data_IF_571084978197
#
_entry.id   IF_571084978197
#
_cell.length_a   1.000
_cell.length_b   1.000
_cell.length_c   1.000
_cell.angle_alpha   90.00
_cell.angle_beta   90.00
_cell.angle_gamma   90.00
#
_symmetry.space_group_name_H-M   'P 1'
#
loop_
_entity.id
_entity.type
_entity.pdbx_description
1 polymer ?
#
# COMPACT_ATOMS: atom_id res chain seq x y z
N UNK A 1 -20.30 21.89 -4.44
CA UNK A 1 -19.41 21.42 -5.32
C UNK A 1 -19.50 20.52 -6.22
N UNK A 2 -19.61 20.89 -7.30
CA UNK A 2 -19.02 19.46 -8.60
C UNK A 2 -18.10 19.18 -8.00
N UNK A 3 -17.63 17.92 -6.93
CA UNK A 3 -16.40 17.04 -7.21
C UNK A 3 -16.26 16.65 -8.25
N UNK A 4 -15.59 16.94 -8.95
CA UNK A 4 -14.98 15.84 -10.57
C UNK A 4 -14.62 14.60 -9.62
N UNK A 5 -15.25 13.48 -10.29
CA UNK A 5 -14.80 11.87 -9.73
C UNK A 5 -12.74 12.37 -9.97
N UNK A 6 -12.20 11.89 -9.22
CA UNK A 6 -11.04 11.00 -9.62
C UNK A 6 -10.66 10.54 -10.47
N UNK A 7 -9.59 10.40 -11.14
CA UNK A 7 -9.50 9.36 -12.50
C UNK A 7 -9.09 7.77 -11.98
N UNK A 8 -9.48 6.91 -12.64
CA UNK A 8 -8.93 5.75 -12.36
C UNK A 8 -7.82 5.17 -13.04
N UNK A 9 -7.13 4.34 -12.80
CA UNK A 9 -6.28 3.59 -13.77
C UNK A 9 -6.63 2.48 -14.66
N UNK A 10 -7.15 2.77 -15.83
CA UNK A 10 -8.03 1.10 -16.68
C UNK A 10 -6.94 0.20 -16.70
N UNK A 11 -5.50 0.13 -16.86
CA UNK A 11 -4.90 -0.84 -16.84
C UNK A 11 -3.37 -0.50 -16.87
N UNK A 12 -2.94 -1.82 -17.00
CA UNK A 12 -1.03 -1.61 -16.68
C UNK A 12 -0.14 -0.80 -17.35
N UNK A 13 -0.95 -0.02 -17.95
CA UNK A 13 0.01 0.99 -19.62
C UNK A 13 -0.53 2.33 -18.94
N UNK A 14 -2.08 2.75 -18.17
CA UNK A 14 -2.49 4.07 -18.01
C UNK A 14 -1.58 4.87 -16.97
N UNK A 15 -0.29 5.17 -17.50
CA UNK A 15 0.43 6.04 -16.76
C UNK A 15 -0.15 7.30 -16.36
N UNK A 16 -0.92 8.04 -17.31
CA UNK A 16 -1.56 9.20 -17.36
C UNK A 16 -2.37 9.65 -16.39
N UNK A 17 -3.55 8.22 -15.67
CA UNK A 17 -4.30 8.41 -14.78
C UNK A 17 -3.47 8.52 -13.92
N UNK A 18 -2.63 7.66 -13.42
CA UNK A 18 -1.55 6.96 -12.39
C UNK A 18 -1.10 8.97 -12.30
N UNK A 19 -0.14 9.64 -13.01
CA UNK A 19 0.78 10.92 -13.06
C UNK A 19 -0.31 11.93 -12.83
N UNK A 20 -1.49 11.87 -12.76
CA UNK A 20 -2.53 12.52 -12.99
C UNK A 20 -3.47 12.43 -11.23
N UNK A 21 -3.52 11.49 -10.50
CA UNK A 21 -3.49 11.14 -8.98
C UNK A 21 -2.33 11.73 -8.42
N UNK A 22 -1.35 11.33 -8.56
CA UNK A 22 -0.11 11.35 -7.73
C UNK A 22 0.13 12.66 -8.00
N UNK A 23 -0.43 14.07 -9.32
CA UNK A 23 0.27 15.06 -9.31
C UNK A 23 -1.04 15.90 -8.25
N UNK A 24 -2.11 15.61 -7.98
CA UNK A 24 -2.83 15.72 -7.12
C UNK A 24 -2.59 15.38 -5.23
N UNK A 25 -2.00 14.83 -5.42
CA UNK A 25 -1.40 14.80 -3.60
C UNK A 25 -2.16 14.16 -3.00
N UNK A 26 -1.87 13.59 -1.79
CA UNK A 26 -2.47 13.53 -0.57
C UNK A 26 -2.68 15.20 -0.18
N UNK A 27 -3.67 15.00 0.61
CA UNK A 27 -5.01 14.53 1.05
C UNK A 27 -5.99 14.70 -0.05
N UNK A 28 -5.71 14.76 -1.39
CA UNK A 28 -6.30 15.19 -2.07
C UNK A 28 -6.99 14.47 -2.54
N UNK A 29 -6.11 13.03 -2.94
CA UNK A 29 -6.58 11.55 -3.19
C UNK A 29 -6.68 10.66 -2.77
N UNK A 30 -6.81 10.59 -1.68
CA UNK A 30 -7.13 10.10 -0.04
C UNK A 30 -7.82 8.62 -1.35
N UNK A 31 -8.86 9.08 -1.27
CA UNK A 31 -9.82 7.98 -1.86
C UNK A 31 -9.67 6.84 -3.02
N UNK A 32 -8.46 7.76 -3.79
CA UNK A 32 -7.45 6.29 -4.71
C UNK A 32 -6.39 6.13 -4.36
N UNK A 33 -5.66 5.63 -2.78
CA UNK A 33 -4.66 4.99 -2.09
C UNK A 33 -4.25 3.71 -2.02
N UNK A 34 -5.74 3.19 -2.38
CA UNK A 34 -6.06 1.37 -2.31
C UNK A 34 -5.67 1.75 -3.80
N UNK A 35 -6.21 1.75 -5.28
CA UNK A 35 -5.48 1.93 -6.21
C UNK A 35 -4.11 1.92 -6.18
N UNK A 36 -3.87 3.19 -5.91
CA UNK A 36 -2.38 3.28 -5.88
C UNK A 36 -1.34 2.31 -5.61
N UNK A 37 -1.88 1.80 -4.18
CA UNK A 37 -1.07 0.66 -3.42
C UNK A 37 -1.06 -0.54 -4.76
N UNK A 38 -2.37 -0.83 -4.87
CA UNK A 38 -2.40 -2.44 -5.66
C UNK A 38 -1.22 -1.80 -6.92
N UNK A 39 -1.66 -0.91 -7.59
CA UNK A 39 -0.52 -0.81 -9.04
C UNK A 39 1.00 -0.70 -8.26
N UNK A 40 1.34 -0.45 -7.52
CA UNK A 40 2.77 -0.26 -6.83
C UNK A 40 3.10 -1.69 -6.14
N UNK A 41 2.25 -3.01 -6.40
CA UNK A 41 2.93 -4.11 -6.18
C UNK A 41 3.03 -4.80 -7.67
N UNK A 42 3.35 -4.18 -8.59
CA UNK A 42 3.52 -4.96 -10.07
C UNK A 42 4.94 -4.17 -10.45
N UNK A 43 6.04 -4.94 -10.41
CA UNK A 43 7.06 -4.21 -11.23
C UNK A 43 7.31 -3.94 -12.22
N UNK A 44 6.98 -4.96 -12.99
CA UNK A 44 7.21 -4.90 -14.19
C UNK A 44 5.93 -4.18 -15.16
N UNK A 45 4.92 -3.66 -14.21
CA UNK A 45 3.61 -2.60 -14.70
C UNK A 45 4.66 -1.35 -15.29
N UNK A 46 4.42 -0.74 -16.54
CA UNK A 46 4.52 0.94 -16.56
C UNK A 46 3.97 1.96 -15.34
N UNK A 47 2.94 1.61 -14.63
CA UNK A 47 2.30 2.23 -13.98
C UNK A 47 2.76 2.20 -12.87
N UNK A 48 3.13 1.14 -12.81
CA UNK A 48 4.39 1.03 -11.26
C UNK A 48 5.25 1.80 -10.87
N UNK A 49 5.85 2.37 -11.88
CA UNK A 49 7.03 3.12 -11.72
C UNK A 49 5.99 4.78 -11.18
N UNK A 50 5.30 4.95 -11.36
CA UNK A 50 4.13 6.47 -11.32
C UNK A 50 4.22 5.83 -9.88
N UNK A 51 3.35 5.08 -9.08
CA UNK A 51 2.71 4.81 -8.31
C UNK A 51 3.48 4.34 -7.06
N UNK A 52 4.42 3.88 -7.27
CA UNK A 52 5.33 2.79 -6.30
C UNK A 52 6.51 4.32 -5.66
N UNK A 53 7.02 5.05 -6.44
CA UNK A 53 7.63 6.30 -5.50
C UNK A 53 7.20 6.69 -4.78
N UNK A 54 5.56 7.38 -5.85
CA UNK A 54 4.42 8.32 -4.88
C UNK A 54 4.45 7.47 -3.27
N UNK A 55 3.66 6.57 -3.52
CA UNK A 55 3.68 5.55 -2.04
C UNK A 55 5.10 5.36 -1.12
N UNK A 56 5.93 5.52 -1.44
CA UNK A 56 7.10 5.75 -0.77
C UNK A 56 7.54 6.98 -0.01
N UNK A 57 6.82 7.88 -1.24
CA UNK A 57 6.89 9.92 -0.33
C UNK A 57 6.02 10.06 0.72
N UNK A 58 4.90 9.18 0.94
CA UNK A 58 3.80 9.28 1.65
C UNK A 58 4.18 9.13 3.01
N UNK A 59 3.96 9.92 4.04
CA UNK A 59 4.07 9.82 5.01
C UNK A 59 3.47 8.66 5.89
N UNK A 60 4.09 7.84 7.18
CA UNK A 60 3.22 7.10 7.93
C UNK A 60 1.74 7.46 8.12
N UNK A 61 1.43 7.83 8.28
CA UNK A 61 -0.11 8.19 8.61
C UNK A 61 -0.99 8.22 7.71
N UNK A 62 -0.75 8.92 6.30
CA UNK A 62 -1.43 8.65 5.36
C UNK A 62 -1.23 7.12 4.78
N UNK A 63 -0.91 6.39 5.27
CA UNK A 63 -0.73 4.88 4.70
C UNK A 63 -1.30 3.49 5.76
N UNK A 64 -1.83 4.31 6.98
CA UNK A 64 -2.06 3.10 7.64
C UNK A 64 -3.63 2.38 7.41
N UNK A 65 -4.29 3.70 7.16
CA UNK A 65 -5.93 3.14 7.04
C UNK A 65 -5.82 2.46 5.49
N UNK A 66 -5.34 2.71 4.52
CA UNK A 66 -5.47 2.09 3.32
C UNK A 66 -4.43 1.09 3.24
N UNK A 67 -3.04 0.91 3.63
CA UNK A 67 -2.94 -0.55 3.89
C UNK A 67 -3.76 -1.33 4.97
N UNK A 68 -4.56 -1.06 5.94
CA UNK A 68 -5.39 -1.78 6.37
C UNK A 68 -6.18 -2.33 5.79
N UNK A 69 -7.06 -1.70 4.93
CA UNK A 69 -7.97 -2.08 3.82
C UNK A 69 -7.26 -2.78 2.54
N UNK A 70 -6.81 -2.20 2.40
CA UNK A 70 -5.87 -3.03 1.08
C UNK A 70 -5.56 -4.56 1.69
N UNK A 71 -5.02 -4.82 2.76
CA UNK A 71 -4.73 -6.25 3.68
C UNK A 71 -5.87 -6.89 3.99
N UNK A 72 -7.06 -6.65 4.08
CA UNK A 72 -8.64 -6.76 4.58
C UNK A 72 -8.85 -7.58 3.45
N UNK A 73 -9.00 -6.35 2.41
CA UNK A 73 -9.89 -7.06 1.26
C UNK A 73 -9.35 -8.19 0.62
N UNK A 74 -7.77 -8.14 0.70
CA UNK A 74 -6.98 -9.31 -0.37
C UNK A 74 -7.41 -10.39 0.49
N UNK A 75 -6.74 -10.71 1.69
CA UNK A 75 -7.45 -11.20 2.57
C UNK A 75 -8.41 -12.59 2.60
N UNK A 76 -9.52 -11.80 2.37
CA UNK A 76 -10.67 -12.08 2.21
C UNK A 76 -11.13 -12.44 1.04
N UNK A 77 -10.71 -11.88 0.15
CA UNK A 77 -10.49 -12.69 -1.34
C UNK A 77 -9.63 -13.49 -1.88
N UNK A 78 -8.43 -14.16 -0.79
CA UNK A 78 -7.71 -14.96 -1.13
C UNK A 78 -6.97 -14.36 -1.83
N UNK A 79 -6.33 -12.90 -2.06
CA UNK A 79 -5.63 -12.75 -2.86
C UNK A 79 -3.84 -12.61 -1.56
N UNK A 80 -3.30 -13.68 -1.24
CA UNK A 80 -2.60 -13.72 -0.46
C UNK A 80 -1.01 -13.19 -0.84
N UNK A 81 -0.70 -13.36 -2.00
CA UNK A 81 0.52 -13.15 -2.80
C UNK A 81 0.64 -11.56 -2.88
N UNK A 82 -0.65 -10.93 -2.85
CA UNK A 82 -0.62 -9.23 -2.42
C UNK A 82 -0.77 -8.98 -1.44
N UNK A 83 -0.65 -10.03 -0.43
CA UNK A 83 -0.74 -9.29 1.45
C UNK A 83 0.79 -9.14 1.43
N UNK A 84 1.37 -10.29 1.05
CA UNK A 84 3.02 -10.92 1.03
C UNK A 84 3.82 -9.37 0.85
N UNK A 85 3.28 -8.78 -1.01
CA UNK A 85 3.71 -7.83 -1.39
C UNK A 85 3.44 -6.78 -0.74
N UNK A 86 2.47 -6.54 -0.07
CA UNK A 86 2.17 -5.05 0.93
C UNK A 86 2.87 -4.73 2.28
N UNK A 87 2.83 -6.38 2.61
CA UNK A 87 4.48 -6.42 3.56
C UNK A 87 5.87 -6.10 3.25
N UNK A 88 6.11 -6.49 2.41
CA UNK A 88 7.79 -6.72 1.46
C UNK A 88 7.91 -5.12 0.93
N UNK A 89 6.75 -4.54 0.34
CA UNK A 89 6.83 -3.01 -0.45
C UNK A 89 7.06 -1.95 0.36
N UNK A 90 5.75 -2.14 1.27
CA UNK A 90 5.72 -0.98 2.15
C UNK A 90 5.57 -0.90 3.53
N UNK A 91 5.57 -1.89 4.32
CA UNK A 91 5.34 -2.16 5.59
C UNK A 91 6.56 -2.26 6.19
N UNK A 92 7.58 -3.30 5.82
CA UNK A 92 8.45 -3.59 6.36
C UNK A 92 9.48 -2.67 6.16
N UNK A 93 9.87 -1.95 4.82
CA UNK A 93 11.03 -1.23 4.53
C UNK A 93 10.88 0.31 5.42
N UNK A 94 9.72 0.37 5.61
CA UNK A 94 9.52 1.17 6.81
C UNK A 94 9.74 1.17 8.52
N UNK A 95 10.20 -0.37 8.86
CA UNK A 95 10.67 -0.04 10.20
C UNK A 95 9.69 -1.13 10.98
N UNK A 96 10.24 -1.68 12.25
CA UNK A 96 9.23 -1.84 13.05
C UNK A 96 8.18 -0.91 13.74
N UNK A 97 8.23 0.21 14.05
CA UNK A 97 7.88 1.34 14.47
C UNK A 97 6.18 1.20 13.48
N UNK A 98 6.75 1.34 12.28
CA UNK A 98 5.43 1.49 11.26
C UNK A 98 4.34 0.08 11.50
N UNK A 99 5.42 -1.00 11.51
CA UNK A 99 5.09 -1.83 11.38
C UNK A 99 3.57 -2.06 12.80
N UNK A 100 4.26 -1.79 13.72
CA UNK A 100 3.47 -2.12 15.11
C UNK A 100 1.92 -0.95 15.46
N UNK A 101 2.34 0.50 14.40
CA UNK A 101 1.50 1.37 14.45
C UNK A 101 -0.19 0.84 13.35
N UNK A 102 0.52 -0.05 12.48
CA UNK A 102 -0.69 -0.99 11.76
C UNK A 102 -1.15 -1.79 12.53
N UNK A 103 -0.47 -2.49 13.20
CA UNK A 103 -0.71 -4.01 13.84
C UNK A 103 -1.86 -2.92 15.00
N UNK A 104 -1.99 -2.10 15.66
CA UNK A 104 -1.93 -1.66 16.81
C UNK A 104 -3.31 -1.04 16.12
N UNK A 105 -3.51 -0.52 15.04
CA UNK A 105 -4.37 0.21 14.43
C UNK A 105 -5.82 -0.88 14.17
N UNK A 106 -5.58 -2.11 13.75
CA UNK A 106 -6.73 -2.66 13.52
C UNK A 106 -7.39 -3.89 14.52
N UNK A 107 -8.63 -4.15 14.93
CA UNK A 107 -9.24 -4.95 15.75
C UNK A 107 -9.59 -6.36 15.25
N UNK A 108 -8.87 -6.55 13.81
CA UNK A 108 -9.15 -7.90 13.45
C UNK A 108 -8.20 -8.77 13.44
N UNK A 109 -8.05 -9.92 14.07
CA UNK A 109 -7.19 -11.08 14.73
C UNK A 109 -6.73 -11.44 13.57
N UNK A 110 -7.11 -11.67 12.45
CA UNK A 110 -6.16 -12.63 11.44
C UNK A 110 -5.64 -11.41 10.66
N UNK A 111 -5.72 -10.39 10.44
CA UNK A 111 -4.64 -9.34 10.01
C UNK A 111 -3.77 -9.50 11.57
N UNK A 112 -4.19 -9.26 12.29
CA UNK A 112 -3.11 -9.11 13.66
C UNK A 112 -1.81 -10.24 13.50
N UNK A 113 -2.54 -11.16 13.06
CA UNK A 113 -1.85 -12.34 13.28
C UNK A 113 -0.59 -12.85 12.04
N UNK A 114 -0.96 -11.35 11.13
CA UNK A 114 -0.22 -11.62 9.97
C UNK A 114 1.21 -10.84 10.46
N UNK A 115 1.38 -10.08 11.58
CA UNK A 115 2.75 -9.50 12.18
C UNK A 115 3.37 -10.18 13.35
N UNK A 116 2.69 -10.94 13.28
CA UNK A 116 3.69 -12.18 14.32
C UNK A 116 4.25 -13.45 13.28
N UNK A 117 3.68 -13.85 12.08
CA UNK A 117 3.92 -14.81 11.32
C UNK A 117 4.61 -14.39 10.95
N UNK A 118 5.71 -15.23 10.95
CA UNK A 118 7.88 -15.11 9.83
C UNK A 118 7.23 -15.00 8.53
N UNK A 119 6.42 -15.59 7.87
CA UNK A 119 6.26 -14.88 6.36
C UNK A 119 6.41 -14.01 5.60
N UNK A 120 5.57 -12.92 7.06
CA UNK A 120 5.59 -11.71 6.49
C UNK A 120 6.85 -10.55 7.48
N UNK A 121 7.42 -11.42 8.59
CA UNK A 121 8.46 -10.75 8.88
C UNK A 121 9.61 -10.20 8.09
N UNK A 122 10.61 -8.90 8.46
CA UNK A 122 11.00 -8.31 8.06
C UNK A 122 12.40 -9.47 7.80
N UNK A 123 13.17 -9.53 6.50
CA UNK A 123 14.51 -10.00 6.82
C UNK A 123 15.47 -9.73 7.73
N UNK A 124 16.17 -10.93 8.48
CA UNK A 124 17.22 -10.41 9.83
C UNK A 124 18.27 -10.12 9.27
N UNK A 125 18.52 -9.82 8.06
CA UNK A 125 19.55 -9.25 7.42
C UNK A 125 19.28 -7.92 6.94
N UNK A 126 18.35 -7.28 6.74
CA UNK A 126 18.00 -5.75 6.57
C UNK A 126 17.49 -4.88 7.55
N UNK A 127 18.03 -5.77 8.92
CA UNK A 127 17.17 -4.80 10.46
C UNK A 127 19.22 -4.82 10.91
N UNK A 128 20.00 -4.12 9.69
CA UNK A 128 21.38 -3.91 10.46
C UNK A 128 21.81 -2.61 9.34
N UNK A 129 21.36 -1.33 9.44
CA UNK A 129 21.96 -0.21 9.74
C UNK A 129 21.26 0.95 10.34
#
# INVERSE_FOLDING_TARGET
MSETPLPSIADKFDTDSAEQLVALGYPVNSDALDELIFWSCFPNDPVCHVTHPYIQSLPNEALVAPLLDFLQYNLEVGQTELVVDAFWLFINPRGEAFRQQIKQATADEAIRALFDDPEYAPDPDDAAD
#
